data_IF_804416578359
#
_entry.id   IF_804416578359
#
_cell.length_a   1.000
_cell.length_b   1.000
_cell.length_c   1.000
_cell.angle_alpha   90.00
_cell.angle_beta   90.00
_cell.angle_gamma   90.00
#
_symmetry.space_group_name_H-M   'P 1'
#
loop_
_entity.id
_entity.type
_entity.pdbx_description
1 polymer ?
#
# COMPACT_ATOMS: atom_id res chain seq x y z
N UNK A 1 19.79 30.18 -5.36
CA UNK A 1 21.13 29.10 -4.68
C UNK A 1 20.43 28.12 -4.25
N UNK A 2 20.01 28.55 -3.10
CA UNK A 2 19.67 27.55 -1.88
C UNK A 2 18.37 27.29 -2.36
N UNK A 3 17.56 28.40 -3.05
CA UNK A 3 16.23 27.85 -3.13
C UNK A 3 16.21 26.73 -4.53
N UNK A 4 16.79 26.88 -5.64
CA UNK A 4 16.62 25.18 -6.45
C UNK A 4 17.47 24.32 -5.54
N UNK A 5 18.01 24.12 -4.79
CA UNK A 5 18.29 22.61 -3.80
C UNK A 5 17.22 22.45 -3.26
N UNK A 6 16.60 23.83 -2.90
CA UNK A 6 15.14 23.22 -1.88
C UNK A 6 14.39 22.54 -2.56
N UNK A 7 13.84 23.42 -3.38
CA UNK A 7 13.17 23.10 -5.03
C UNK A 7 13.32 21.69 -5.59
N UNK A 8 14.48 20.92 -5.58
CA UNK A 8 14.97 19.95 -6.27
C UNK A 8 14.33 18.70 -5.36
N UNK A 9 14.70 18.96 -3.61
CA UNK A 9 14.98 18.28 -2.48
C UNK A 9 13.02 17.75 -2.30
N UNK A 10 12.47 18.82 -2.20
CA UNK A 10 11.27 19.25 -2.45
C UNK A 10 10.72 17.98 -3.69
N UNK A 11 11.11 18.51 -4.78
CA UNK A 11 10.41 17.38 -5.45
C UNK A 11 10.49 16.23 -5.32
N UNK A 12 11.85 15.66 -4.83
CA UNK A 12 12.65 14.39 -4.94
C UNK A 12 11.31 13.95 -3.58
N UNK A 13 10.96 14.73 -2.69
CA UNK A 13 10.39 14.01 -1.51
C UNK A 13 8.77 13.63 -1.82
N UNK A 14 8.18 14.86 -3.17
CA UNK A 14 7.19 14.44 -3.29
C UNK A 14 6.96 13.47 -4.54
N UNK A 15 7.99 13.36 -5.30
CA UNK A 15 8.16 11.85 -6.03
C UNK A 15 7.94 10.65 -5.41
N UNK A 16 9.03 10.57 -4.68
CA UNK A 16 8.85 9.63 -3.69
C UNK A 16 7.35 9.17 -2.84
N UNK A 17 7.01 10.10 -2.30
CA UNK A 17 5.66 10.36 -1.50
C UNK A 17 4.83 9.46 -2.56
N UNK A 18 4.90 9.93 -3.74
CA UNK A 18 3.66 9.56 -4.98
C UNK A 18 3.97 7.71 -5.35
N UNK A 19 5.07 7.64 -5.21
CA UNK A 19 6.04 5.99 -5.63
C UNK A 19 5.54 5.18 -4.04
N UNK A 20 5.60 5.47 -3.37
CA UNK A 20 5.16 4.85 -1.92
C UNK A 20 3.68 4.67 -2.26
N UNK A 21 3.15 5.53 -2.18
CA UNK A 21 1.20 5.64 -2.27
C UNK A 21 1.11 4.97 -3.39
N UNK A 22 1.39 4.94 -4.39
CA UNK A 22 1.37 4.41 -5.91
C UNK A 22 1.43 2.29 -5.40
N UNK A 23 2.72 2.13 -4.29
CA UNK A 23 2.94 1.08 -4.55
C UNK A 23 2.06 0.42 -3.53
N UNK A 24 1.47 1.32 -2.74
CA UNK A 24 0.45 0.99 -1.62
C UNK A 24 -1.15 0.31 -2.35
N UNK A 25 -1.24 1.24 -3.50
CA UNK A 25 -2.08 1.45 -4.51
C UNK A 25 -2.10 -0.29 -5.40
N UNK A 26 -0.87 -0.86 -5.67
CA UNK A 26 -0.99 -1.61 -6.12
C UNK A 26 -1.13 -3.21 -5.43
N UNK A 27 -0.47 -3.17 -3.90
CA UNK A 27 -1.06 -3.98 -2.84
C UNK A 27 -2.11 -4.26 -2.82
N UNK A 28 -2.74 -3.34 -2.98
CA UNK A 28 -4.43 -3.25 -2.65
C UNK A 28 -5.48 -3.77 -4.24
N UNK A 29 -4.71 -2.99 -4.86
CA UNK A 29 -5.17 -3.76 -5.96
C UNK A 29 -4.72 -5.18 -6.51
N UNK A 30 -4.06 -6.12 -6.13
CA UNK A 30 -3.00 -7.27 -6.58
C UNK A 30 -4.19 -8.49 -5.17
N UNK A 31 -4.42 -7.68 -3.87
CA UNK A 31 -4.97 -8.26 -3.22
C UNK A 31 -6.67 -8.60 -3.25
N UNK A 32 -7.52 -7.42 -3.95
CA UNK A 32 -8.58 -7.49 -4.74
C UNK A 32 -8.60 -8.56 -5.67
N UNK A 33 -7.48 -8.45 -6.39
CA UNK A 33 -8.08 -9.21 -7.92
C UNK A 33 -7.49 -10.60 -7.64
N UNK A 34 -6.75 -10.85 -6.44
CA UNK A 34 -6.55 -12.34 -6.04
C UNK A 34 -7.92 -13.04 -4.81
N UNK A 35 -8.65 -12.25 -4.48
CA UNK A 35 -9.67 -12.45 -4.03
C UNK A 35 -10.75 -12.96 -5.02
N UNK A 36 -10.68 -12.21 -5.88
CA UNK A 36 -11.88 -12.47 -7.19
C UNK A 36 -12.29 -13.66 -7.58
N UNK A 37 -11.38 -14.71 -7.39
CA UNK A 37 -11.42 -16.29 -7.83
C UNK A 37 -11.87 -16.60 -6.74
N UNK A 38 -11.70 -16.49 -5.39
CA UNK A 38 -12.80 -17.45 -3.58
C UNK A 38 -14.02 -16.68 -3.83
N UNK A 39 -13.79 -15.31 -4.30
CA UNK A 39 -15.84 -14.86 -4.10
C UNK A 39 -16.41 -15.15 -5.21
N UNK A 40 -15.63 -15.27 -6.40
CA UNK A 40 -16.43 -15.96 -7.49
C UNK A 40 -17.49 -17.21 -7.11
N UNK A 41 -16.58 -18.11 -6.60
CA UNK A 41 -16.72 -19.50 -6.24
C UNK A 41 -18.06 -19.64 -5.28
N UNK A 42 -18.02 -18.49 -4.83
CA UNK A 42 -18.96 -18.43 -3.30
C UNK A 42 -20.18 -17.57 -4.28
N UNK A 43 -20.66 -17.24 -5.54
CA UNK A 43 -21.79 -16.95 -6.01
C UNK A 43 -21.93 -18.24 -7.14
N UNK A 44 -22.99 -18.11 -7.01
CA UNK A 44 -24.07 -19.54 -7.93
C UNK A 44 -24.23 -19.01 -9.55
N UNK A 45 -23.98 -17.79 -9.70
CA UNK A 45 -23.90 -16.99 -10.98
C UNK A 45 -22.95 -16.60 -11.58
N UNK A 46 -21.95 -17.15 -12.22
CA UNK A 46 -20.49 -16.43 -12.94
C UNK A 46 -21.20 -15.75 -14.55
N UNK A 47 -21.54 -15.01 -13.42
CA UNK A 47 -21.98 -13.93 -15.11
C UNK A 47 -21.47 -12.55 -14.86
N UNK A 48 -20.36 -11.65 -16.08
CA UNK A 48 -19.57 -10.60 -15.92
C UNK A 48 -20.32 -9.67 -14.85
N UNK A 49 -21.41 -9.18 -15.02
CA UNK A 49 -22.52 -8.04 -14.23
C UNK A 49 -21.74 -8.58 -12.42
N UNK A 50 -21.79 -9.80 -12.01
CA UNK A 50 -21.60 -10.72 -10.81
C UNK A 50 -20.24 -10.30 -10.51
N UNK A 51 -19.67 -10.27 -11.39
CA UNK A 51 -17.59 -9.79 -10.85
C UNK A 51 -17.91 -8.63 -10.74
N UNK A 52 -18.28 -7.82 -11.47
CA UNK A 52 -18.08 -6.42 -11.52
C UNK A 52 -18.60 -5.79 -9.97
N UNK A 53 -19.75 -6.68 -9.95
CA UNK A 53 -20.35 -5.81 -8.38
C UNK A 53 -19.51 -6.38 -7.22
N UNK A 54 -18.68 -7.55 -7.24
CA UNK A 54 -17.85 -8.20 -6.16
C UNK A 54 -16.44 -7.35 -6.12
N UNK A 55 -15.90 -6.88 -7.66
CA UNK A 55 -14.82 -6.33 -7.52
C UNK A 55 -14.91 -4.63 -6.36
N UNK A 56 -15.93 -4.25 -6.83
CA UNK A 56 -16.37 -3.17 -6.99
C UNK A 56 -16.62 -3.20 -5.10
N UNK A 57 -17.66 -3.79 -5.02
CA UNK A 57 -17.35 -3.78 -3.42
C UNK A 57 -15.68 -4.32 -2.57
N UNK A 58 -15.12 -5.02 -3.36
CA UNK A 58 -14.05 -5.37 -2.32
C UNK A 58 -12.88 -3.88 -2.67
N UNK A 59 -13.12 -3.35 -3.52
CA UNK A 59 -12.11 -2.18 -3.70
C UNK A 59 -12.44 -0.60 -2.81
N UNK A 60 -13.74 -0.44 -2.43
CA UNK A 60 -14.53 0.02 -1.36
C UNK A 60 -13.95 -0.40 0.07
N UNK A 61 -13.52 -1.30 0.01
CA UNK A 61 -13.43 -1.93 1.52
C UNK A 61 -11.81 -1.13 1.85
N UNK A 62 -11.67 -1.17 3.51
CA UNK A 62 -10.62 -0.86 3.76
C UNK A 62 -9.35 -1.92 4.19
N UNK A 63 -7.69 -1.39 3.48
CA UNK A 63 -7.18 -2.65 3.35
C UNK A 63 -7.19 -3.45 4.72
N UNK A 64 -7.65 -3.16 5.75
CA UNK A 64 -7.01 -4.63 6.74
C UNK A 64 -8.22 -5.02 6.87
N UNK A 65 -10.19 -4.93 6.42
CA UNK A 65 -10.59 -6.13 5.96
C UNK A 65 -10.44 -6.71 4.32
N UNK A 66 -9.80 -6.10 3.81
CA UNK A 66 -9.37 -7.04 2.64
C UNK A 66 -8.04 -7.77 2.91
N UNK A 67 -7.49 -7.73 3.54
CA UNK A 67 -6.46 -7.75 4.27
C UNK A 67 -6.82 -9.88 5.16
N UNK A 68 -8.07 -8.85 6.05
CA UNK A 68 -8.46 -10.21 6.45
C UNK A 68 -10.04 -11.10 5.90
N UNK A 69 -10.16 -10.84 4.87
CA UNK A 69 -10.57 -11.45 3.51
C UNK A 69 -9.86 -12.55 2.89
N UNK A 70 -8.51 -11.71 2.93
CA UNK A 70 -7.23 -12.51 2.10
C UNK A 70 -6.75 -14.05 2.80
N UNK A 71 -6.47 -13.82 4.28
CA UNK A 71 -6.10 -14.49 5.30
C UNK A 71 -7.03 -15.40 5.38
N UNK A 72 -8.81 -15.16 5.08
CA UNK A 72 -9.60 -16.44 5.23
C UNK A 72 -9.66 -17.03 3.89
N UNK A 73 -8.98 -16.83 2.90
CA UNK A 73 -9.49 -17.85 1.52
C UNK A 73 -7.97 -18.31 0.82
N UNK A 74 -6.91 -17.98 1.97
CA UNK A 74 -5.57 -18.27 1.58
C UNK A 74 -4.65 -18.67 2.87
N UNK A 75 -3.81 -19.49 2.31
CA UNK A 75 -2.93 -20.23 3.35
C UNK A 75 -1.16 -19.29 3.08
N UNK A 76 -1.09 -18.95 4.24
CA UNK A 76 -0.05 -17.87 4.76
C UNK A 76 1.12 -18.41 5.59
N UNK A 77 2.35 -18.22 5.70
CA UNK A 77 3.49 -18.38 6.55
C UNK A 77 3.56 -17.08 7.35
N UNK A 78 4.09 -17.75 8.96
CA UNK A 78 4.09 -16.62 9.96
C UNK A 78 4.62 -15.44 9.22
N UNK A 79 5.73 -14.89 8.46
CA UNK A 79 6.28 -14.10 7.86
C UNK A 79 5.50 -13.57 7.11
N UNK A 80 4.78 -14.13 6.75
CA UNK A 80 3.81 -13.52 5.18
C UNK A 80 2.89 -12.74 6.16
N UNK A 81 2.16 -13.01 7.37
CA UNK A 81 1.28 -12.09 8.46
C UNK A 81 1.95 -11.42 8.58
N UNK A 82 3.45 -11.83 8.98
CA UNK A 82 3.91 -10.36 9.62
C UNK A 82 4.31 -9.59 8.53
N UNK A 83 4.60 -9.71 7.64
CA UNK A 83 4.84 -8.39 6.82
C UNK A 83 3.33 -8.04 6.04
N UNK A 84 2.05 -8.56 6.31
CA UNK A 84 0.97 -8.08 5.80
C UNK A 84 0.58 -7.05 7.13
N UNK A 85 0.63 -7.26 8.15
CA UNK A 85 0.56 -6.18 9.22
C UNK A 85 0.84 -5.49 9.36
N UNK A 86 2.83 -5.30 8.83
CA UNK A 86 3.74 -4.21 9.13
C UNK A 86 2.87 -3.43 7.87
N UNK A 87 2.50 -3.79 6.68
CA UNK A 87 2.40 -2.88 5.64
C UNK A 87 0.86 -2.39 5.95
N UNK A 88 0.05 -2.38 6.58
CA UNK A 88 -1.52 -1.81 6.78
C UNK A 88 -0.68 -0.84 8.23
N UNK A 89 0.05 -1.12 8.99
CA UNK A 89 0.29 -0.09 9.81
C UNK A 89 1.54 1.00 8.31
N UNK A 90 1.86 1.07 7.95
CA UNK A 90 3.30 1.68 7.31
C UNK A 90 2.23 2.44 6.17
N UNK A 91 1.41 1.56 5.69
CA UNK A 91 -0.19 2.36 5.01
C UNK A 91 -0.51 3.45 5.24
N UNK A 92 -1.03 3.23 7.04
CA UNK A 92 -1.98 4.33 7.79
C UNK A 92 -1.25 5.12 8.03
N UNK A 93 0.05 5.03 8.48
CA UNK A 93 1.34 6.20 8.87
C UNK A 93 1.36 6.98 7.67
N UNK A 94 1.37 6.32 6.22
CA UNK A 94 1.65 7.16 5.08
C UNK A 94 0.53 7.76 4.81
N UNK A 95 -0.33 7.37 5.07
CA UNK A 95 -1.47 8.49 4.58
C UNK A 95 -2.30 9.09 5.46
N UNK A 96 -1.90 9.23 6.80
CA UNK A 96 -2.59 9.88 7.70
C UNK A 96 -1.67 10.31 8.86
N UNK A 97 -0.73 10.11 8.57
CA UNK A 97 0.55 11.26 9.54
C UNK A 97 1.64 11.49 9.31
N UNK A 98 2.61 10.66 8.20
CA UNK A 98 3.95 11.37 6.88
C UNK A 98 3.84 12.64 7.43
N UNK A 99 2.78 13.12 6.67
CA UNK A 99 3.43 14.81 6.68
C UNK A 99 2.95 15.59 8.21
N UNK A 100 1.84 15.46 8.83
CA UNK A 100 1.41 15.67 9.86
C UNK A 100 2.75 15.82 11.10
N UNK A 101 3.71 14.55 10.83
CA UNK A 101 4.38 14.08 12.01
C UNK A 101 5.75 15.47 11.87
N UNK A 102 6.10 15.76 11.01
CA UNK A 102 6.76 16.60 10.88
C UNK A 102 6.47 18.06 10.45
N UNK A 103 4.96 17.97 10.04
CA UNK A 103 4.57 19.74 9.77
C UNK A 103 5.28 20.94 9.26
N UNK A 104 5.63 21.87 9.76
CA UNK A 104 6.40 22.95 9.75
C UNK A 104 7.71 22.60 9.37
N UNK A 105 8.47 21.98 10.10
CA UNK A 105 9.61 21.28 10.04
C UNK A 105 10.40 20.74 8.85
N UNK A 106 9.08 20.26 7.63
CA UNK A 106 9.45 19.82 6.43
C UNK A 106 10.16 21.16 5.59
N UNK A 107 9.78 22.54 5.77
CA UNK A 107 10.85 23.51 5.19
C UNK A 107 12.29 23.22 5.60
N UNK A 108 12.53 22.20 6.52
CA UNK A 108 14.08 22.55 6.76
C UNK A 108 14.83 21.48 5.45
N UNK A 109 15.95 22.17 5.22
CA UNK A 109 16.75 21.08 4.45
C UNK A 109 16.99 19.72 4.81
N UNK A 110 17.59 20.00 6.01
CA UNK A 110 17.87 18.66 6.98
C UNK A 110 16.49 17.67 7.09
N UNK A 111 15.41 18.38 7.54
CA UNK A 111 14.09 17.06 7.84
C UNK A 111 13.78 16.54 6.37
N UNK A 112 13.95 17.43 5.56
CA UNK A 112 13.37 16.95 3.84
C UNK A 112 14.22 15.60 3.75
N UNK A 113 15.73 15.49 3.92
CA UNK A 113 16.73 14.86 3.55
C UNK A 113 16.02 13.38 4.61
N UNK A 114 15.29 13.55 5.84
CA UNK A 114 15.31 12.65 6.52
C UNK A 114 13.92 11.74 6.16
N UNK A 115 13.28 12.48 5.74
CA UNK A 115 11.79 12.32 5.17
C UNK A 115 12.03 11.49 4.03
N UNK A 116 12.95 11.51 2.96
CA UNK A 116 12.98 11.04 1.79
C UNK A 116 13.77 9.78 2.09
N UNK A 117 14.52 9.97 3.41
CA UNK A 117 15.38 8.26 3.41
C UNK A 117 14.15 7.98 3.64
N UNK A 118 13.12 8.07 4.76
CA UNK A 118 12.05 7.13 5.31
C UNK A 118 11.18 6.78 4.45
N UNK A 119 11.23 7.95 3.35
CA UNK A 119 10.17 7.04 1.94
C UNK A 119 10.41 6.18 1.16
N UNK A 120 11.97 6.55 1.03
CA UNK A 120 12.81 5.42 0.25
C UNK A 120 12.47 4.04 1.15
N UNK A 121 12.88 3.89 2.62
CA UNK A 121 12.66 2.61 3.39
C UNK A 121 11.31 1.93 3.09
N UNK A 122 9.79 3.00 3.06
CA UNK A 122 8.63 2.98 2.74
C UNK A 122 8.27 1.88 1.48
N UNK A 123 8.95 2.74 0.33
CA UNK A 123 8.84 1.89 -1.27
C UNK A 123 9.52 0.86 -1.12
N UNK A 124 10.48 0.29 -0.54
CA UNK A 124 11.34 -0.40 -0.22
C UNK A 124 10.59 -1.99 -0.14
N UNK A 125 10.19 -1.58 1.45
CA UNK A 125 9.02 -2.29 1.74
C UNK A 125 7.57 -2.55 1.41
N UNK A 126 7.30 -1.67 0.97
CA UNK A 126 5.79 -2.03 0.07
C UNK A 126 6.02 -3.39 -1.27
N UNK A 127 8.00 -2.53 -2.12
CA UNK A 127 7.53 -3.01 -2.94
C UNK A 127 7.91 -5.13 -2.81
N UNK A 128 8.65 -5.54 -1.79
CA UNK A 128 9.13 -6.19 -1.22
C UNK A 128 7.69 -6.96 -0.39
N UNK A 129 6.93 -6.64 0.03
CA UNK A 129 5.15 -6.98 0.65
C UNK A 129 4.54 -7.75 -0.89
N UNK A 130 4.79 -6.12 -2.08
CA UNK A 130 3.92 -6.87 -3.46
C UNK A 130 4.67 -8.39 -4.03
N UNK A 131 5.96 -8.57 -3.59
CA UNK A 131 6.45 -9.94 -4.14
C UNK A 131 6.30 -10.72 -3.25
N UNK A 132 6.15 -10.97 -2.31
CA UNK A 132 5.76 -11.81 -1.04
C UNK A 132 4.12 -12.49 -1.30
N UNK A 133 3.19 -11.62 -1.70
CA UNK A 133 1.76 -11.53 -1.64
C UNK A 133 1.20 -12.99 -2.52
N UNK A 134 1.93 -13.35 -3.01
CA UNK A 134 1.29 -14.62 -4.07
C UNK A 134 1.37 -15.84 -3.00
N UNK A 135 0.13 -16.23 -3.08
CA UNK A 135 -0.06 -17.56 -2.22
C UNK A 135 1.25 -18.88 -2.47
N UNK A 136 0.98 -19.06 -1.19
CA UNK A 136 2.23 -20.88 -2.04
C UNK A 136 1.03 -21.52 -2.66
N UNK A 137 1.69 -22.19 -3.67
CA UNK A 137 0.96 -23.19 -4.56
C UNK A 137 0.21 -24.69 -3.18
#
# INVERSE_FOLDING_TARGET
>A
MADLQESEQLNELYRLYGIAAHNCSNIEYRIVYLLLGPKWKQTDNLNPEKVTEVYDKLQRLPLGSILEEYKQHFAFSEKQLELMASVLEKRNYLTHRFFGAYGKKMHAPAVQAKMISELKDLVFIFQSVSRSLDPEA
#
